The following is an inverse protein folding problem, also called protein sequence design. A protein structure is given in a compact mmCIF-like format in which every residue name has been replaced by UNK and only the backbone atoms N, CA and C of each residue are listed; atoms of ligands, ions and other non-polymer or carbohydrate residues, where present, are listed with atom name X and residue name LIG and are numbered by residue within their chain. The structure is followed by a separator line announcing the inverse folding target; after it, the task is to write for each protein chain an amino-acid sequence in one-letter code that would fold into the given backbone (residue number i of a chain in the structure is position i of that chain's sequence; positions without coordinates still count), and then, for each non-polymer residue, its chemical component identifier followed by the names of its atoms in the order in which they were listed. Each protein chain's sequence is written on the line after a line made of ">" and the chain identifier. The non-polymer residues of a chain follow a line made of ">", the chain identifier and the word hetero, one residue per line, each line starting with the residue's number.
data_IF_030149728249
#
_entry.id   IF_030149728249
#
_cell.length_a   1.000
_cell.length_b   1.000
_cell.length_c   1.000
_cell.angle_alpha   90.00
_cell.angle_beta   90.00
_cell.angle_gamma   90.00
#
_symmetry.space_group_name_H-M   'P 1'
#
loop_
_entity.id
_entity.type
_entity.pdbx_description
1 polymer ?
#
# COMPACT_ATOMS: atom_id res chain seq x y z
N UNK A 1 -26.53 16.49 2.11
CA UNK A 1 -25.89 15.45 1.33
C UNK A 1 -25.52 15.76 0.19
N UNK A 2 -24.19 16.10 -0.27
CA UNK A 2 -23.43 16.04 -1.60
C UNK A 2 -23.67 15.17 -2.58
N UNK A 3 -24.34 15.53 -3.59
CA UNK A 3 -24.57 13.95 -4.22
C UNK A 3 -23.77 14.98 -5.60
N UNK A 4 -22.70 14.98 -5.85
CA UNK A 4 -22.45 15.79 -7.43
C UNK A 4 -22.31 14.11 -8.39
N UNK A 5 -23.39 15.00 -9.17
CA UNK A 5 -24.01 14.01 -10.37
C UNK A 5 -22.86 14.53 -11.94
N UNK A 6 -21.88 13.68 -11.92
CA UNK A 6 -21.23 13.53 -12.82
C UNK A 6 -21.84 13.78 -14.39
N UNK A 7 -22.51 15.22 -14.79
CA UNK A 7 -22.92 15.19 -16.06
C UNK A 7 -21.92 15.26 -17.31
N UNK A 8 -21.22 14.49 -17.56
CA UNK A 8 -20.45 14.09 -19.06
C UNK A 8 -21.12 13.46 -20.35
N UNK A 9 -21.07 14.00 -20.96
CA UNK A 9 -22.57 13.91 -22.31
C UNK A 9 -21.38 12.73 -22.95
N UNK A 10 -21.50 11.64 -22.52
CA UNK A 10 -21.95 10.38 -23.51
C UNK A 10 -21.49 9.00 -22.98
N UNK A 11 -22.58 8.25 -22.60
CA UNK A 11 -23.18 6.71 -22.62
C UNK A 11 -21.91 5.51 -21.88
N UNK A 12 -21.58 5.48 -20.82
CA UNK A 12 -21.26 4.61 -20.23
C UNK A 12 -19.65 4.05 -21.23
N UNK A 13 -19.01 4.93 -20.08
CA UNK A 13 -17.28 4.57 -20.51
C UNK A 13 -17.05 3.28 -20.02
N UNK A 14 -16.82 2.23 -21.29
CA UNK A 14 -16.59 0.58 -21.10
C UNK A 14 -15.64 0.90 -20.80
N UNK A 15 -14.98 0.54 -19.72
CA UNK A 15 -13.56 0.43 -19.13
C UNK A 15 -12.94 -0.64 -19.29
N UNK A 16 -12.05 -1.47 -19.95
CA UNK A 16 -11.27 -2.55 -20.71
C UNK A 16 -10.61 -2.90 -19.33
N UNK A 17 -10.46 -4.11 -19.25
CA UNK A 17 -9.21 -4.85 -18.31
C UNK A 17 -7.84 -4.39 -18.35
N UNK A 18 -7.97 -4.02 -19.17
CA UNK A 18 -6.30 -3.40 -19.58
C UNK A 18 -6.39 -1.82 -19.00
N UNK A 19 -7.60 -1.12 -19.45
CA UNK A 19 -7.68 0.19 -18.97
C UNK A 19 -7.91 0.22 -17.13
N UNK A 20 -8.62 -0.55 -16.80
CA UNK A 20 -8.62 -1.08 -15.18
C UNK A 20 -7.34 -0.79 -14.25
N UNK A 21 -6.49 -2.13 -15.10
CA UNK A 21 -5.46 -2.06 -14.79
C UNK A 21 -4.72 -1.44 -14.53
N UNK A 22 -4.42 -0.26 -15.79
CA UNK A 22 -3.71 0.86 -15.87
C UNK A 22 -3.89 1.66 -14.70
N UNK A 23 -5.19 2.47 -14.24
CA UNK A 23 -5.18 2.88 -13.51
C UNK A 23 -5.03 2.48 -11.88
N UNK A 24 -5.70 0.82 -11.77
CA UNK A 24 -4.90 0.15 -10.21
C UNK A 24 -3.58 -0.04 -10.02
N UNK A 25 -2.61 0.50 -10.91
CA UNK A 25 -1.25 0.50 -11.12
C UNK A 25 -0.53 1.88 -10.78
N UNK A 26 -1.27 2.86 -10.77
CA UNK A 26 -1.12 4.28 -10.50
C UNK A 26 -1.07 4.18 -8.74
N UNK A 27 -2.38 3.33 -8.07
CA UNK A 27 -2.44 3.40 -6.48
C UNK A 27 -1.03 2.85 -6.06
N UNK A 28 -0.09 3.87 -4.69
CA UNK A 28 0.75 3.37 -4.23
C UNK A 28 1.97 4.23 -5.10
N UNK A 29 1.67 4.69 -6.46
CA UNK A 29 2.66 5.09 -7.62
C UNK A 29 3.01 6.79 -6.48
N UNK A 30 4.14 6.98 -6.55
CA UNK A 30 4.87 8.26 -5.83
C UNK A 30 4.25 8.77 -4.25
N UNK A 31 3.27 7.44 -3.80
CA UNK A 31 2.69 7.76 -2.75
C UNK A 31 1.31 7.83 -2.95
N UNK A 32 0.24 8.14 -3.96
CA UNK A 32 -0.80 8.25 -4.51
C UNK A 32 -1.72 7.47 -3.74
N UNK A 33 -2.69 7.74 -2.82
CA UNK A 33 -3.61 7.06 -1.97
C UNK A 33 -4.75 6.16 -3.65
N UNK A 34 -5.81 5.77 -3.15
CA UNK A 34 -6.84 5.08 -3.71
C UNK A 34 -7.86 6.25 -3.64
N UNK A 35 -7.78 7.23 -2.83
CA UNK A 35 -8.68 8.54 -3.16
C UNK A 35 -8.20 9.53 -3.95
N UNK A 36 -7.20 9.47 -4.40
CA UNK A 36 -6.22 10.78 -5.36
C UNK A 36 -6.35 10.29 -6.58
N UNK A 37 -6.50 8.77 -6.80
CA UNK A 37 -6.16 8.34 -8.26
C UNK A 37 -7.52 8.20 -8.24
N UNK A 38 -9.23 7.92 -7.48
CA UNK A 38 -10.31 8.41 -7.87
C UNK A 38 -10.40 9.48 -8.05
N UNK A 39 -10.22 10.72 -7.34
CA UNK A 39 -10.55 11.49 -8.33
C UNK A 39 -9.66 11.94 -9.52
N UNK A 40 -8.79 11.79 -9.82
CA UNK A 40 -7.98 12.38 -10.85
C UNK A 40 -9.00 11.48 -12.15
N UNK A 41 -9.38 9.93 -11.89
CA UNK A 41 -10.19 9.35 -12.87
C UNK A 41 -11.45 9.81 -12.92
N UNK A 42 -12.07 10.52 -12.16
CA UNK A 42 -13.54 10.58 -12.39
C UNK A 42 -14.16 9.69 -11.53
N UNK A 43 -13.62 8.71 -10.78
CA UNK A 43 -14.07 7.66 -10.01
C UNK A 43 -14.65 7.50 -8.40
N UNK A 44 -15.58 6.80 -8.14
CA UNK A 44 -15.42 6.85 -6.78
C UNK A 44 -14.39 5.36 -5.72
N UNK A 45 -14.37 5.90 -5.19
CA UNK A 45 -13.08 4.44 -4.49
C UNK A 45 -13.84 3.25 -4.64
N UNK A 46 -14.92 3.15 -4.54
CA UNK A 46 -16.24 1.57 -4.59
C UNK A 46 -16.00 1.07 -5.97
N UNK A 47 -15.99 2.26 -7.06
CA UNK A 47 -15.62 1.72 -8.63
C UNK A 47 -13.76 0.89 -8.25
N UNK A 48 -13.35 1.35 -7.55
CA UNK A 48 -11.78 0.48 -7.81
C UNK A 48 -11.85 -0.19 -7.19
N UNK A 49 -12.57 -0.33 -5.91
CA UNK A 49 -12.69 -1.67 -5.08
C UNK A 49 -13.26 -2.95 -5.80
N UNK A 50 -14.08 -2.66 -6.18
CA UNK A 50 -15.32 -3.30 -7.33
C UNK A 50 -14.41 -4.32 -8.38
N UNK A 51 -13.18 -3.00 -9.30
CA UNK A 51 -12.86 -3.76 -10.28
C UNK A 51 -11.20 -4.34 -10.00
N UNK A 52 -10.84 -4.31 -8.32
CA UNK A 52 -9.73 -5.44 -7.94
C UNK A 52 -10.53 -6.59 -7.49
N UNK A 53 -11.87 -6.80 -7.57
CA UNK A 53 -12.74 -8.21 -7.34
C UNK A 53 -12.21 -8.53 -8.67
N UNK A 54 -13.04 -7.96 -9.38
CA UNK A 54 -13.35 -8.44 -10.93
C UNK A 54 -12.36 -8.93 -11.53
N UNK A 55 -11.41 -8.07 -11.25
CA UNK A 55 -9.77 -8.98 -11.92
C UNK A 55 -9.38 -9.88 -11.21
N UNK A 56 -9.30 -10.03 -10.03
CA UNK A 56 -8.84 -11.34 -9.27
C UNK A 56 -9.77 -12.43 -9.75
N UNK A 57 -11.08 -12.10 -9.99
CA UNK A 57 -11.72 -13.35 -10.47
C UNK A 57 -11.33 -13.60 -12.04
N UNK A 58 -10.81 -12.57 -12.39
CA UNK A 58 -10.34 -13.07 -14.13
C UNK A 58 -8.60 -13.64 -14.13
N UNK A 59 -8.11 -13.68 -12.98
CA UNK A 59 -7.14 -13.80 -12.63
C UNK A 59 -5.58 -12.52 -13.24
N UNK A 60 -6.22 -11.56 -13.35
CA UNK A 60 -5.21 -10.76 -13.78
C UNK A 60 -5.16 -10.02 -13.27
N UNK A 61 -5.49 -9.72 -11.96
CA UNK A 61 -5.08 -8.89 -11.00
C UNK A 61 -4.60 -9.62 -9.84
N UNK A 62 -3.50 -9.60 -9.07
CA UNK A 62 -2.57 -9.96 -8.48
C UNK A 62 -3.55 -10.93 -7.10
N UNK A 63 -3.61 -11.88 -6.42
CA UNK A 63 -4.20 -12.30 -4.94
C UNK A 63 -3.65 -11.18 -4.06
N UNK A 64 -3.66 -10.26 -3.03
CA UNK A 64 -3.02 -9.59 -2.38
C UNK A 64 -2.61 -10.80 -1.20
N UNK A 65 -3.03 -11.86 -0.89
CA UNK A 65 -2.88 -13.04 -0.24
C UNK A 65 -1.05 -13.40 -0.33
N UNK A 66 -0.62 -12.79 -1.50
CA UNK A 66 1.05 -12.81 -1.66
C UNK A 66 1.52 -11.67 -0.93
N UNK A 67 1.30 -11.10 0.12
CA UNK A 67 2.24 -10.12 1.14
C UNK A 67 3.28 -10.92 1.00
N UNK A 68 4.02 -10.94 0.82
CA UNK A 68 6.00 -11.35 1.29
C UNK A 68 6.36 -9.98 2.13
N UNK A 69 6.72 -10.65 3.05
CA UNK A 69 7.86 -9.88 3.42
C UNK A 69 9.78 -10.12 2.68
N UNK A 70 9.98 -8.72 2.13
CA UNK A 70 11.19 -8.84 1.63
C UNK A 70 12.51 -8.60 2.73
N UNK A 71 13.72 -9.16 2.58
CA UNK A 71 14.25 -8.87 3.33
C UNK A 71 14.54 -7.97 2.72
N UNK A 72 15.07 -7.04 3.47
CA UNK A 72 16.12 -5.02 3.35
C UNK A 72 17.07 -5.38 4.06
N UNK A 73 18.37 -5.40 3.23
CA UNK A 73 19.81 -5.37 3.49
C UNK A 73 20.06 -3.95 4.39
N UNK A 74 19.93 -3.99 5.77
CA UNK A 74 20.25 -2.88 6.14
C UNK A 74 22.25 -3.07 6.13
N UNK A 75 22.44 -1.82 5.06
CA UNK A 75 23.80 -1.38 4.87
C UNK A 75 24.12 -0.92 6.21
N UNK A 76 24.63 -1.52 7.06
CA UNK A 76 25.11 -1.19 8.46
C UNK A 76 26.22 0.17 8.21
N UNK A 77 25.89 1.30 8.53
CA UNK A 77 26.77 2.25 9.05
C UNK A 77 27.21 1.92 10.30
N UNK A 78 28.45 1.29 10.30
CA UNK A 78 29.23 0.86 11.36
C UNK A 78 28.46 1.80 12.65
N UNK A 79 27.76 1.44 13.37
CA UNK A 79 27.83 2.39 14.93
C UNK A 79 29.32 2.15 15.64
N UNK A 80 29.84 3.11 15.44
CA UNK A 80 31.71 3.31 16.43
C UNK A 80 31.40 2.52 17.47
N UNK A 81 31.95 1.68 17.75
CA UNK A 81 31.88 0.63 18.61
C UNK A 81 33.08 1.69 19.78
N UNK A 82 31.79 1.94 20.75
CA UNK A 82 32.61 2.02 21.61
C UNK A 82 32.50 1.16 22.83
N UNK A 83 33.67 0.19 22.73
CA UNK A 83 34.27 -0.92 24.03
C UNK A 83 33.74 -0.66 24.94
N UNK A 84 32.48 -1.34 25.68
CA UNK A 84 32.15 -1.41 27.29
C UNK A 84 31.92 -3.18 27.35
N UNK A 85 33.55 -3.12 27.35
CA UNK A 85 33.08 -4.85 28.23
C UNK A 85 32.22 -4.90 29.56
N UNK A 86 31.32 -6.05 29.30
CA UNK A 86 30.23 -6.43 30.29
C UNK A 86 29.50 -7.53 29.69
N UNK A 87 29.74 -8.92 30.27
CA UNK A 87 28.50 -9.91 30.47
C UNK A 87 27.34 -10.34 29.71
N UNK A 88 27.25 -11.50 28.55
CA UNK A 88 26.31 -12.24 28.73
C UNK A 88 24.85 -11.78 28.90
N UNK A 89 24.33 -11.04 28.39
CA UNK A 89 22.71 -10.98 28.49
C UNK A 89 22.48 -10.52 26.73
N UNK A 90 21.81 -11.58 26.68
CA UNK A 90 21.05 -11.32 25.23
C UNK A 90 20.80 -9.71 24.62
N UNK A 91 20.68 -9.99 23.18
CA UNK A 91 20.54 -8.23 23.14
C UNK A 91 19.11 -8.23 23.08
N UNK A 92 19.04 -7.42 23.91
CA UNK A 92 17.59 -6.61 24.63
C UNK A 92 16.81 -5.53 23.57
N UNK A 93 16.10 -5.61 22.69
CA UNK A 93 15.04 -4.97 21.86
C UNK A 93 13.96 -4.16 21.97
N UNK A 94 14.17 -3.02 22.21
CA UNK A 94 12.92 -2.47 22.73
C UNK A 94 11.91 -1.93 21.70
N UNK A 95 11.06 -2.36 21.16
CA UNK A 95 10.37 -1.99 19.96
C UNK A 95 9.43 -0.63 20.40
N UNK A 96 9.63 0.44 19.95
CA UNK A 96 7.88 1.35 20.48
C UNK A 96 7.19 1.43 19.36
N UNK A 97 6.08 1.02 19.60
CA UNK A 97 4.84 1.74 18.60
C UNK A 97 4.49 2.70 18.37
N UNK A 98 3.71 3.49 17.15
CA UNK A 98 3.66 4.92 17.06
C UNK A 98 2.44 5.07 18.13
N UNK A 99 1.79 4.45 18.74
CA UNK A 99 0.77 4.30 20.08
C UNK A 99 1.23 4.84 21.24
N UNK A 100 3.08 4.85 21.39
CA UNK A 100 3.66 5.14 22.66
C UNK A 100 3.78 3.52 23.80
N UNK A 101 3.50 2.50 23.17
CA UNK A 101 3.66 1.83 23.87
C UNK A 101 4.69 0.94 23.15
N UNK A 102 5.46 0.35 24.40
CA UNK A 102 6.90 -0.73 24.38
C UNK A 102 6.87 -1.68 24.82
N UNK A 103 7.88 -2.55 23.48
CA UNK A 103 7.73 -3.68 24.07
C UNK A 103 9.22 -4.39 23.78
N UNK A 104 9.18 -5.32 25.23
CA UNK A 104 10.63 -5.87 25.47
C UNK A 104 10.80 -7.29 25.25
N UNK A 105 11.50 -7.73 24.49
CA UNK A 105 12.31 -8.97 23.66
C UNK A 105 13.58 -9.02 24.24
#
# INVERSE_FOLDING_TARGET
>A
MRHEVIVGVERRRRWSDEQKLGVLMEVGVAGATVADVARRHDLTRQHIYQWRRELRRKGIWPRSDETVFLPVEHVAEEPSRTSGAGNGEAPRFEIVLGNGRTLRC
#
